data_IF_889175560948
#
_entry.id   IF_889175560948
#
_cell.length_a   1.000
_cell.length_b   1.000
_cell.length_c   1.000
_cell.angle_alpha   90.00
_cell.angle_beta   90.00
_cell.angle_gamma   90.00
#
_symmetry.space_group_name_H-M   'P 1'
#
loop_
_entity.id
_entity.type
_entity.pdbx_description
1 polymer ?
#
# COMPACT_ATOMS: atom_id res chain seq x y z
N UNK A 1 -1.58 26.84 9.55
CA UNK A 1 -2.52 27.38 8.38
C UNK A 1 -3.26 26.04 8.57
N UNK A 2 -4.46 25.99 9.01
CA UNK A 2 -5.29 25.12 8.60
C UNK A 2 -5.81 24.80 7.59
N UNK A 3 -5.72 23.61 6.95
CA UNK A 3 -5.79 22.75 5.91
C UNK A 3 -7.38 22.07 5.44
N UNK A 4 -8.05 22.95 4.88
CA UNK A 4 -9.62 22.70 5.03
C UNK A 4 -9.82 20.98 4.73
N UNK A 5 -11.13 20.55 5.34
CA UNK A 5 -11.29 19.18 5.72
C UNK A 5 -11.39 19.13 3.72
N UNK A 6 -12.07 19.95 2.78
CA UNK A 6 -12.74 19.90 1.71
C UNK A 6 -12.18 19.59 0.68
N UNK A 7 -10.62 19.57 1.25
CA UNK A 7 -9.36 19.25 -0.31
C UNK A 7 -8.76 17.74 -0.23
N UNK A 8 -9.43 16.73 0.74
CA UNK A 8 -9.17 15.58 0.40
C UNK A 8 -9.60 15.14 -0.50
N UNK A 9 -10.21 15.43 -1.41
CA UNK A 9 -11.03 14.93 -2.59
C UNK A 9 -11.03 15.00 -3.62
N UNK A 10 -9.21 15.60 -3.76
CA UNK A 10 -8.31 15.62 -4.94
C UNK A 10 -7.29 14.43 -5.53
N UNK A 11 -7.88 12.59 -5.61
CA UNK A 11 -6.93 12.25 -6.31
C UNK A 11 -8.00 11.31 -7.22
N UNK A 12 -8.44 11.81 -8.85
CA UNK A 12 -9.40 10.97 -9.32
C UNK A 12 -8.33 9.70 -9.72
N UNK A 13 -8.45 8.48 -9.11
CA UNK A 13 -7.87 7.44 -9.99
C UNK A 13 -8.07 7.36 -11.26
N UNK A 14 -8.07 8.22 -11.96
CA UNK A 14 -8.61 8.16 -13.52
C UNK A 14 -7.69 6.62 -13.84
N UNK A 15 -8.38 5.69 -15.02
CA UNK A 15 -8.30 4.61 -15.56
C UNK A 15 -6.78 5.01 -16.75
N UNK A 16 -6.32 5.63 -15.85
CA UNK A 16 -4.95 6.26 -16.70
C UNK A 16 -4.27 4.69 -15.88
N UNK A 17 -3.06 4.09 -16.74
CA UNK A 17 -1.94 2.77 -16.54
C UNK A 17 -1.07 3.75 -15.86
N UNK A 18 -1.05 4.31 -14.50
CA UNK A 18 0.03 4.29 -13.90
C UNK A 18 1.35 4.05 -13.70
N UNK A 19 1.44 3.73 -15.30
CA UNK A 19 3.29 2.65 -15.63
C UNK A 19 3.29 3.44 -17.10
N UNK A 20 2.18 3.91 -17.79
CA UNK A 20 2.93 4.36 -19.05
C UNK A 20 1.85 5.51 -19.15
N UNK A 21 1.16 6.36 -18.56
CA UNK A 21 0.42 7.31 -18.52
C UNK A 21 -1.05 6.89 -20.10
N UNK A 22 -1.12 6.22 -20.56
CA UNK A 22 -1.95 5.57 -21.83
C UNK A 22 -3.04 5.07 -20.69
N UNK A 23 -4.39 5.22 -21.93
CA UNK A 23 -5.68 4.70 -21.46
C UNK A 23 -5.19 2.87 -21.99
N UNK A 24 -5.54 1.94 -21.14
CA UNK A 24 -5.07 0.81 -20.69
C UNK A 24 -6.24 0.44 -20.99
N UNK A 25 -6.68 -1.07 -21.88
CA UNK A 25 -7.72 -1.31 -22.27
C UNK A 25 -7.95 -2.05 -20.56
N UNK A 26 -10.03 -2.10 -20.78
CA UNK A 26 -9.93 -2.40 -19.09
C UNK A 26 -10.06 -3.73 -18.77
N UNK A 27 -9.86 -4.74 -19.77
CA UNK A 27 -10.26 -6.10 -19.87
C UNK A 27 -9.24 -7.31 -20.11
N UNK A 28 -8.10 -6.67 -20.00
CA UNK A 28 -7.24 -7.80 -20.27
C UNK A 28 -6.25 -7.62 -19.07
N UNK A 29 -6.13 -6.65 -17.68
CA UNK A 29 -5.33 -6.46 -16.61
C UNK A 29 -3.70 -6.13 -17.13
N UNK A 30 -3.22 -6.46 -18.42
CA UNK A 30 -2.06 -6.38 -19.03
C UNK A 30 -1.48 -5.09 -19.60
N UNK A 31 -0.63 -4.20 -18.82
CA UNK A 31 -0.15 -3.02 -19.82
C UNK A 31 0.53 -3.55 -20.61
N UNK A 32 0.68 -3.69 -22.26
CA UNK A 32 1.93 -4.46 -22.97
C UNK A 32 2.97 -3.09 -22.58
N UNK A 33 3.38 -1.81 -22.28
CA UNK A 33 3.83 -1.33 -22.29
C UNK A 33 4.53 -1.14 -20.81
N UNK A 34 4.29 -1.87 -19.81
CA UNK A 34 4.25 -1.86 -17.99
C UNK A 34 6.11 -2.90 -18.39
N UNK A 35 7.01 -1.75 -18.47
CA UNK A 35 8.51 -2.54 -18.17
C UNK A 35 8.77 -3.08 -17.05
N UNK A 36 8.01 -2.61 -15.71
CA UNK A 36 7.69 -3.47 -14.66
C UNK A 36 6.51 -2.42 -13.62
N UNK A 37 5.66 -3.52 -13.40
CA UNK A 37 4.26 -3.19 -12.80
C UNK A 37 5.06 -2.62 -11.71
N UNK A 38 4.03 -1.58 -10.42
CA UNK A 38 4.52 -1.24 -8.95
C UNK A 38 4.75 -2.52 -8.23
N UNK A 39 4.58 -4.10 -8.38
CA UNK A 39 4.85 -5.37 -8.02
C UNK A 39 5.97 -5.63 -8.70
N UNK A 40 6.66 -5.83 -10.10
CA UNK A 40 7.25 -6.45 -10.65
C UNK A 40 8.73 -5.57 -10.39
N UNK A 41 9.72 -6.34 -10.71
CA UNK A 41 11.02 -5.96 -10.74
C UNK A 41 11.75 -6.75 -11.75
N UNK A 42 13.26 -6.81 -12.22
CA UNK A 42 13.94 -7.30 -13.39
C UNK A 42 13.76 -8.89 -12.73
N UNK A 43 14.05 -9.23 -11.48
CA UNK A 43 14.20 -10.76 -10.29
C UNK A 43 12.72 -10.80 -9.96
N UNK A 44 12.06 -10.47 -9.88
CA UNK A 44 10.31 -10.36 -9.38
C UNK A 44 9.25 -10.40 -10.15
N UNK A 45 8.50 -11.57 -11.54
CA UNK A 45 7.46 -10.96 -12.05
C UNK A 45 6.35 -10.18 -11.14
N UNK A 46 5.33 -9.51 -11.94
CA UNK A 46 4.88 -8.33 -11.38
C UNK A 46 3.54 -9.03 -10.89
N UNK A 47 2.72 -9.25 -9.62
CA UNK A 47 1.57 -9.95 -9.29
C UNK A 47 0.41 -8.43 -9.93
N UNK A 48 -0.29 -9.52 -10.32
CA UNK A 48 -1.54 -8.92 -11.13
C UNK A 48 -2.44 -8.51 -9.61
N UNK A 49 -3.02 -7.23 -9.33
CA UNK A 49 -3.62 -6.70 -8.76
C UNK A 49 -5.33 -7.36 -8.68
N UNK A 50 -6.34 -7.96 -7.71
CA UNK A 50 -7.63 -7.99 -8.36
C UNK A 50 -7.90 -5.94 -8.49
N UNK A 51 -8.68 -6.14 -9.70
CA UNK A 51 -9.88 -4.66 -9.76
C UNK A 51 -10.56 -4.00 -8.34
N UNK A 52 -10.08 -2.95 -8.05
CA UNK A 52 -11.45 -2.62 -7.28
C UNK A 52 -11.98 -1.09 -8.38
N UNK A 53 -13.50 -1.35 -8.18
CA UNK A 53 -14.29 -0.13 -8.86
C UNK A 53 -14.28 0.86 -8.24
N UNK A 54 -14.00 1.80 -8.85
CA UNK A 54 -13.93 3.33 -8.13
C UNK A 54 -14.85 3.87 -7.16
N UNK A 55 -15.69 3.42 -7.01
CA UNK A 55 -16.73 3.45 -6.02
C UNK A 55 -16.50 2.65 -4.95
N UNK A 56 -15.80 1.93 -5.04
CA UNK A 56 -15.54 0.74 -3.96
C UNK A 56 -14.38 0.98 -3.32
N UNK A 57 -13.25 2.08 -3.75
CA UNK A 57 -12.23 2.06 -3.48
C UNK A 57 -12.19 2.93 -1.58
N UNK A 58 -12.61 3.62 -1.46
CA UNK A 58 -12.93 4.39 -0.25
C UNK A 58 -13.44 3.15 0.82
N UNK A 59 -12.92 3.16 2.15
CA UNK A 59 -13.05 1.86 3.14
C UNK A 59 -14.44 1.79 3.75
N UNK A 60 -14.97 3.29 3.77
CA UNK A 60 -16.50 3.46 4.17
C UNK A 60 -17.39 2.77 3.35
N UNK A 61 -17.14 2.43 1.86
CA UNK A 61 -17.68 1.42 0.98
C UNK A 61 -17.97 0.08 1.50
N UNK A 62 -18.90 -0.49 1.28
CA UNK A 62 -19.35 -1.62 1.92
C UNK A 62 -18.89 -2.61 0.35
N UNK A 63 -18.27 -3.57 0.94
CA UNK A 63 -17.01 -4.27 -0.60
C UNK A 63 -16.62 -5.60 0.14
N UNK A 64 -16.89 -6.76 -0.65
CA UNK A 64 -16.18 -8.24 -0.13
C UNK A 64 -14.79 -8.21 -0.87
N UNK A 65 -13.84 -6.91 0.10
CA UNK A 65 -12.28 -6.97 -0.34
C UNK A 65 -11.62 -8.23 -0.18
N UNK A 66 -10.83 -9.05 -1.46
CA UNK A 66 -10.55 -9.75 -1.33
C UNK A 66 -9.24 -9.28 -2.06
N UNK A 67 -7.92 -8.83 -1.16
CA UNK A 67 -6.91 -8.16 -1.56
C UNK A 67 -5.93 -9.92 -1.56
N UNK A 68 -5.05 -9.60 -2.92
CA UNK A 68 -3.97 -10.42 -2.85
C UNK A 68 -2.62 -10.01 -1.80
N UNK A 69 -2.22 -11.40 -0.83
CA UNK A 69 -0.96 -10.62 -0.11
C UNK A 69 0.35 -10.99 -0.74
N UNK A 70 0.55 -9.89 -0.65
CA UNK A 70 2.28 -9.55 -1.34
C UNK A 70 3.21 -8.93 -0.14
N UNK A 71 4.28 -9.50 0.01
CA UNK A 71 5.96 -8.73 0.37
C UNK A 71 6.55 -9.36 -0.10
N UNK A 72 7.52 -8.33 -0.92
CA UNK A 72 8.43 -9.31 -2.05
C UNK A 72 9.15 -9.74 -0.82
N UNK A 73 10.21 -10.73 -1.47
CA UNK A 73 11.17 -11.59 -1.16
C UNK A 73 12.22 -11.01 0.02
N UNK A 74 12.73 -9.56 -0.53
CA UNK A 74 13.57 -8.80 -0.44
C UNK A 74 13.26 -8.20 1.20
N UNK A 75 11.95 -7.99 0.70
CA UNK A 75 12.14 -7.36 2.52
C UNK A 75 11.28 -8.21 3.36
N UNK A 76 10.71 -9.40 2.88
CA UNK A 76 10.37 -10.50 3.85
C UNK A 76 11.61 -11.24 4.67
N UNK A 77 12.90 -11.12 3.75
CA UNK A 77 14.26 -11.52 4.59
C UNK A 77 15.03 -10.89 4.81
N UNK A 78 14.68 -9.08 4.91
CA UNK A 78 15.77 -8.51 5.16
C UNK A 78 16.04 -8.24 7.13
N UNK A 79 17.19 -8.07 7.11
CA UNK A 79 18.16 -7.89 8.19
C UNK A 79 18.00 -6.57 8.79
N UNK A 80 17.81 -5.47 7.92
CA UNK A 80 17.70 -3.83 8.08
C UNK A 80 17.12 -3.28 8.86
N UNK A 81 17.90 -2.34 9.73
CA UNK A 81 16.99 -1.80 10.56
C UNK A 81 15.78 -1.12 10.41
N UNK A 82 15.81 -0.57 9.18
CA UNK A 82 14.84 0.34 8.15
C UNK A 82 13.98 -0.57 7.78
N UNK A 83 13.94 -1.86 7.79
CA UNK A 83 12.80 -2.61 7.54
C UNK A 83 11.81 -3.53 8.39
N UNK A 84 10.74 -2.53 8.75
CA UNK A 84 9.53 -3.40 9.45
C UNK A 84 9.54 -4.63 9.52
N UNK A 85 10.04 -5.92 10.62
CA UNK A 85 9.53 -6.82 10.71
C UNK A 85 7.37 -6.73 10.80
N UNK A 86 7.22 -7.58 9.97
CA UNK A 86 5.47 -7.81 10.13
C UNK A 86 4.87 -7.94 11.41
N UNK A 87 4.15 -7.21 12.15
CA UNK A 87 3.90 -7.30 13.79
C UNK A 87 2.90 -8.51 13.87
N UNK A 88 2.31 -9.25 12.98
CA UNK A 88 1.46 -9.92 13.00
C UNK A 88 2.03 -11.65 13.65
N UNK A 89 3.16 -11.41 12.66
CA UNK A 89 3.87 -12.71 13.76
C UNK A 89 4.33 -13.22 14.50
N UNK A 90 4.14 -13.88 14.24
CA UNK A 90 4.36 -14.94 16.85
C UNK A 90 5.88 -14.59 16.88
N UNK A 91 6.30 -13.47 16.81
CA UNK A 91 7.21 -12.95 17.82
C UNK A 91 7.46 -13.18 19.21
N UNK A 92 9.09 -13.41 19.97
CA UNK A 92 9.11 -13.10 21.03
C UNK A 92 10.32 -12.33 21.37
N UNK A 93 10.74 -11.30 22.19
CA UNK A 93 8.80 -10.34 22.08
C UNK A 93 8.10 -9.90 21.00
N UNK A 94 7.02 -9.24 21.22
CA UNK A 94 6.22 -9.00 20.28
C UNK A 94 6.56 -7.72 19.97
N UNK A 95 6.63 -7.72 18.74
CA UNK A 95 7.50 -6.44 17.86
C UNK A 95 6.07 -4.77 18.28
N UNK A 96 6.40 -4.16 19.01
CA UNK A 96 6.02 -2.90 19.42
C UNK A 96 6.03 -1.84 18.52
N UNK A 97 5.24 -1.32 17.52
CA UNK A 97 5.06 0.19 16.43
C UNK A 97 4.14 0.71 16.73
N UNK A 98 5.23 1.69 17.20
CA UNK A 98 4.25 3.04 17.63
C UNK A 98 3.90 3.75 16.56
N UNK A 99 2.71 3.40 16.14
CA UNK A 99 2.00 3.80 13.97
C UNK A 99 1.19 5.41 15.02
N UNK A 100 1.47 6.35 14.06
CA UNK A 100 0.85 7.69 14.03
C UNK A 100 1.59 8.89 15.00
N UNK A 101 3.17 7.96 15.11
CA UNK A 101 3.47 8.59 16.09
C UNK A 101 4.93 8.42 15.61
N UNK A 102 5.98 9.45 16.23
CA UNK A 102 7.25 9.56 15.75
C UNK A 102 7.97 7.93 16.91
N UNK A 103 8.66 6.60 16.70
CA UNK A 103 8.86 6.21 17.38
C UNK A 103 10.84 6.39 17.45
N UNK A 104 10.86 7.43 17.26
CA UNK A 104 12.67 7.97 17.64
C UNK A 104 13.26 7.08 16.28
N UNK A 105 13.15 6.45 15.58
CA UNK A 105 13.53 5.15 14.75
C UNK A 105 13.01 5.88 13.01
N UNK A 106 11.90 6.03 13.13
CA UNK A 106 11.01 6.21 12.29
C UNK A 106 9.97 7.43 12.69
N UNK A 107 9.64 8.05 11.48
CA UNK A 107 8.22 9.19 11.63
C UNK A 107 7.33 8.16 11.06
N UNK A 108 6.43 7.67 11.90
CA UNK A 108 4.94 6.54 11.34
C UNK A 108 3.84 7.66 11.32
N UNK A 109 4.22 9.06 11.21
CA UNK A 109 2.79 10.44 10.92
C UNK A 109 2.43 9.96 9.34
N UNK A 110 1.59 10.55 9.13
CA UNK A 110 1.49 10.43 7.94
C UNK A 110 0.72 12.22 7.72
N UNK A 111 1.11 12.40 6.79
CA UNK A 111 0.64 14.36 5.96
C UNK A 111 -0.53 14.61 6.43
N UNK A 112 -1.71 13.39 6.03
CA UNK A 112 -2.98 13.00 5.49
C UNK A 112 -3.43 12.81 6.57
N UNK A 113 -2.93 13.34 8.40
CA UNK A 113 -3.46 12.77 9.40
C UNK A 113 -3.45 11.43 10.46
N UNK A 114 -4.20 10.98 11.04
CA UNK A 114 -4.23 10.05 11.58
C UNK A 114 -4.91 8.43 10.57
N UNK A 115 -4.10 7.44 9.95
CA UNK A 115 -4.37 6.45 9.55
C UNK A 115 -5.00 5.46 10.41
N UNK A 116 -6.17 4.56 9.97
CA UNK A 116 -6.67 3.39 10.56
C UNK A 116 -5.53 2.30 11.04
N UNK A 117 -5.50 1.49 12.37
CA UNK A 117 -4.67 0.58 12.44
C UNK A 117 -5.98 -0.75 12.69
N UNK A 118 -6.03 -1.86 11.85
CA UNK A 118 -6.63 -2.74 11.71
C UNK A 118 -5.82 -4.44 11.99
N UNK A 119 -6.22 -4.90 12.86
CA UNK A 119 -5.40 -5.83 13.44
C UNK A 119 -4.07 -5.24 14.04
N UNK A 120 -2.78 -5.46 13.24
CA UNK A 120 -1.45 -5.06 14.09
C UNK A 120 -1.21 -3.82 12.91
N UNK A 121 -1.53 -3.42 11.87
CA UNK A 121 -0.90 -3.19 10.19
C UNK A 121 -2.23 -1.91 10.14
N UNK A 122 -1.28 -0.49 9.77
CA UNK A 122 -1.99 0.22 9.16
C UNK A 122 -2.66 0.16 7.93
N UNK A 123 -3.84 0.75 7.88
CA UNK A 123 -4.68 0.88 6.94
C UNK A 123 -4.19 1.99 6.05
N UNK A 124 -4.43 1.83 4.64
CA UNK A 124 -3.98 2.63 3.93
C UNK A 124 -5.13 3.88 3.64
N UNK A 125 -4.76 4.89 4.45
CA UNK A 125 -5.34 6.27 4.20
C UNK A 125 -6.15 6.60 3.03
N UNK A 126 -5.44 6.12 1.77
CA UNK A 126 -6.29 6.92 0.25
C UNK A 126 -7.16 5.63 -0.33
N UNK A 127 -7.54 4.24 0.46
CA UNK A 127 -8.25 3.75 0.07
C UNK A 127 -7.72 1.77 -0.32
N UNK A 128 -8.50 1.48 -1.06
CA UNK A 128 -8.39 0.20 -1.17
C UNK A 128 -7.57 -0.32 -2.18
N UNK A 129 -6.89 -1.12 -2.27
CA UNK A 129 -5.49 -0.90 -3.35
C UNK A 129 -5.20 -2.22 -4.50
N UNK A 130 -6.24 -3.22 -3.71
CA UNK A 130 -5.78 -5.05 -4.32
C UNK A 130 -4.92 -5.84 -3.43
N UNK A 131 -4.47 -5.43 -2.72
CA UNK A 131 -3.29 -6.03 -2.19
C UNK A 131 -3.05 -5.79 -0.35
N UNK A 132 -2.53 -6.71 0.32
CA UNK A 132 -2.22 -6.16 1.54
C UNK A 132 -0.83 -6.81 1.83
N UNK A 133 -0.19 -6.60 2.95
CA UNK A 133 1.57 -6.66 2.56
C UNK A 133 2.22 -5.01 2.41
N UNK A 134 3.71 -5.76 2.23
CA UNK A 134 3.95 -4.29 2.39
C UNK A 134 4.83 -3.69 0.92
N UNK A 135 4.54 -5.12 -0.40
CA UNK A 135 5.05 -4.90 -1.51
C UNK A 135 6.46 -4.69 -1.44
N UNK A 136 6.75 -4.11 -2.18
CA UNK A 136 8.48 -3.90 -2.73
C UNK A 136 8.80 -2.39 -0.85
N UNK A 137 8.22 -2.15 -0.07
CA UNK A 137 8.50 -0.96 0.68
C UNK A 137 9.15 -1.68 1.74
N UNK A 138 10.29 -1.08 1.95
CA UNK A 138 10.97 -0.92 3.69
C UNK A 138 10.31 0.73 4.11
N UNK A 139 10.56 0.75 5.26
CA UNK A 139 10.31 2.16 5.62
C UNK A 139 11.82 2.54 5.89
N UNK A 140 12.33 3.90 4.89
CA UNK A 140 13.14 4.46 5.51
C UNK A 140 13.28 5.33 6.44
N UNK A 141 14.03 5.17 7.58
CA UNK A 141 14.37 5.75 8.42
C UNK A 141 14.20 7.09 8.40
#
# INVERSE_FOLDING_TARGET
>A
TRLDEHENNRIPIHHKCRNCGGACEPQTNICPNAKFTRTGTKEQPAIIRPVIPDNKVRWSSQFNYRPIEFTAEKIRTSTKEYVDKDPRQSANPKINILWNQDDKHCDRRSYHGQYRIVGEVPQNPCGRTGITGRGHLGKRA
#
